data_IF_156163259548
#
_entry.id   IF_156163259548
#
_cell.length_a   1.000
_cell.length_b   1.000
_cell.length_c   1.000
_cell.angle_alpha   90.00
_cell.angle_beta   90.00
_cell.angle_gamma   90.00
#
_symmetry.space_group_name_H-M   'P 1'
#
loop_
_entity.id
_entity.type
_entity.pdbx_description
1 polymer ?
#
# COMPACT_ATOMS: atom_id res chain seq x y z
N UNK A 1 -11.42 -1.98 13.64
CA UNK A 1 -10.43 -1.73 12.12
C UNK A 1 -9.36 -2.71 12.17
N UNK A 2 -9.31 -3.50 10.92
CA UNK A 2 -7.86 -3.86 10.70
C UNK A 2 -6.90 -3.23 10.55
N UNK A 3 -6.01 -3.74 10.54
CA UNK A 3 -4.17 -3.12 9.87
C UNK A 3 -3.86 -3.53 8.85
N UNK A 4 -3.42 -3.19 8.01
CA UNK A 4 -2.07 -3.74 7.18
C UNK A 4 -1.29 -3.30 6.50
N UNK A 5 -0.32 -3.42 6.22
CA UNK A 5 0.94 -3.46 5.44
C UNK A 5 1.11 -3.45 4.10
N UNK A 6 1.50 -2.32 3.55
CA UNK A 6 1.43 -1.81 2.30
C UNK A 6 2.74 -2.11 1.72
N UNK A 7 3.12 -2.82 0.60
CA UNK A 7 4.62 -2.59 -0.32
C UNK A 7 4.29 -2.23 -1.32
N UNK A 8 4.88 -1.08 -1.33
CA UNK A 8 5.02 -0.38 -2.68
C UNK A 8 6.34 0.17 -3.20
N UNK A 9 5.99 0.21 -4.45
CA UNK A 9 7.38 1.55 -4.72
C UNK A 9 6.62 3.12 -5.45
N UNK A 10 7.80 3.75 -5.28
CA UNK A 10 7.50 5.49 -5.70
C UNK A 10 7.55 5.53 -6.89
N UNK A 11 8.62 4.92 -7.75
CA UNK A 11 9.16 5.38 -9.05
C UNK A 11 9.26 4.03 -9.78
N UNK A 12 8.97 4.28 -10.85
CA UNK A 12 9.43 3.39 -11.92
C UNK A 12 10.89 2.69 -12.05
N UNK A 13 11.73 3.63 -11.66
CA UNK A 13 13.11 3.53 -11.53
C UNK A 13 13.78 3.10 -10.18
N UNK A 14 12.62 2.67 -9.27
CA UNK A 14 13.11 1.86 -7.89
C UNK A 14 12.72 0.60 -7.76
N UNK A 15 12.88 -0.08 -8.58
CA UNK A 15 12.59 -1.67 -9.10
C UNK A 15 13.25 -2.12 -7.62
N UNK A 16 14.06 -1.77 -6.84
CA UNK A 16 15.15 -2.42 -6.26
C UNK A 16 14.97 -1.81 -4.73
N UNK A 17 13.92 -1.12 -4.54
CA UNK A 17 13.40 -0.77 -3.17
C UNK A 17 11.80 -0.64 -2.82
N UNK A 18 11.73 -1.18 -2.03
CA UNK A 18 10.16 -2.05 -1.38
C UNK A 18 9.88 -0.53 -0.22
N UNK A 19 9.21 -0.04 -0.22
CA UNK A 19 8.51 1.10 0.87
C UNK A 19 7.42 0.67 1.19
N UNK A 20 7.52 0.36 2.78
CA UNK A 20 6.29 -0.18 3.40
C UNK A 20 5.84 0.66 4.43
N UNK A 21 4.36 0.75 4.27
CA UNK A 21 3.52 1.80 5.03
C UNK A 21 2.40 0.80 6.17
N UNK A 22 1.98 1.38 7.07
CA UNK A 22 1.25 0.64 7.77
C UNK A 22 -0.43 1.01 8.12
N UNK A 23 -1.55 0.61 7.47
CA UNK A 23 -2.33 1.52 7.74
C UNK A 23 -3.58 0.98 7.96
N UNK A 24 -4.96 1.34 8.58
CA UNK A 24 -6.09 0.71 9.27
C UNK A 24 -7.28 0.91 8.22
N UNK A 25 -7.93 -0.09 8.30
CA UNK A 25 -9.01 -0.19 7.13
C UNK A 25 -9.84 -1.25 7.47
N UNK A 26 -11.65 -1.55 7.17
CA UNK A 26 -12.51 -2.13 7.29
C UNK A 26 -11.88 -3.62 7.06
N UNK A 27 -11.45 -3.97 5.54
CA UNK A 27 -11.29 -4.54 4.79
C UNK A 27 -10.36 -4.66 4.19
N UNK A 28 -9.65 -5.55 3.41
CA UNK A 28 -8.37 -5.83 2.47
C UNK A 28 -8.65 -4.27 0.95
N UNK A 29 -10.26 -4.22 0.40
CA UNK A 29 -10.42 -3.36 -0.42
C UNK A 29 -10.82 -1.75 0.33
N UNK A 30 -10.88 -1.76 1.25
CA UNK A 30 -10.63 -0.44 2.25
C UNK A 30 -9.43 0.30 1.74
N UNK A 31 -8.66 -1.17 2.11
CA UNK A 31 -7.26 -0.78 2.50
C UNK A 31 -6.41 -0.44 1.46
N UNK A 32 -6.88 -1.14 0.44
CA UNK A 32 -5.96 -0.61 -1.12
C UNK A 32 -6.65 0.19 -1.54
N UNK A 33 -8.05 1.00 -1.26
CA UNK A 33 -8.77 1.86 -2.21
C UNK A 33 -7.94 3.01 -1.41
N UNK A 34 -8.29 2.95 -0.14
CA UNK A 34 -7.34 3.78 0.63
C UNK A 34 -6.34 4.86 0.31
N UNK A 35 -5.19 3.74 0.15
CA UNK A 35 -4.10 4.06 -0.04
C UNK A 35 -3.75 4.72 -1.59
N UNK A 36 -4.43 3.61 -2.28
CA UNK A 36 -4.71 4.75 -3.98
C UNK A 36 -4.58 5.83 -4.30
N UNK A 37 -5.91 6.25 -3.60
CA UNK A 37 -6.79 7.45 -3.22
C UNK A 37 -5.36 8.35 -2.70
N UNK A 38 -4.90 8.03 -2.06
CA UNK A 38 -3.89 8.60 -1.44
C UNK A 38 -2.26 9.02 -2.10
N UNK A 39 -2.19 7.78 -3.01
CA UNK A 39 -1.30 7.61 -3.14
C UNK A 39 -1.08 7.11 -4.76
N UNK A 40 -1.84 8.16 -6.00
CA UNK A 40 -2.13 7.89 -6.81
C UNK A 40 -0.72 7.48 -8.14
N UNK A 41 0.07 7.93 -7.51
CA UNK A 41 1.05 7.43 -8.60
C UNK A 41 2.49 6.49 -8.20
N UNK A 42 1.80 5.69 -7.15
CA UNK A 42 3.38 4.57 -6.47
C UNK A 42 2.46 3.19 -7.03
N UNK A 43 3.03 2.17 -7.13
CA UNK A 43 2.92 0.93 -7.42
C UNK A 43 2.99 -0.27 -6.97
N UNK A 44 2.18 -0.29 -6.08
CA UNK A 44 1.73 -1.44 -4.96
C UNK A 44 1.76 -2.37 -5.40
N UNK A 45 2.61 -2.66 -4.43
CA UNK A 45 3.45 -4.48 -5.12
C UNK A 45 2.47 -5.41 -3.96
N UNK A 46 1.74 -5.47 -2.81
CA UNK A 46 1.81 -6.18 -2.31
C UNK A 46 0.68 -5.87 -0.91
N UNK A 47 -0.51 -6.25 -0.60
CA UNK A 47 -0.93 -5.94 0.88
C UNK A 47 -1.17 -6.78 1.39
N UNK A 48 -0.84 -6.69 2.93
CA UNK A 48 -1.10 -8.09 3.88
C UNK A 48 -1.63 -7.69 5.12
N UNK A 49 -2.37 -8.36 5.83
CA UNK A 49 -3.59 -7.86 6.79
C UNK A 49 -2.20 -8.23 8.14
N UNK A 50 -1.95 -7.45 9.06
CA UNK A 50 -1.58 -7.89 9.91
C UNK A 50 -2.07 -8.40 11.49
#
# INVERSE_FOLDING_TARGET
MNRYIVYYWKHKNDDCVDYEKIIEAYNFDAAYNHFRSNNPSVKIREIKEL
#
